data_IF_682616766277
#
_entry.id   IF_682616766277
#
_cell.length_a   1.000
_cell.length_b   1.000
_cell.length_c   1.000
_cell.angle_alpha   90.00
_cell.angle_beta   90.00
_cell.angle_gamma   90.00
#
_symmetry.space_group_name_H-M   'P 1'
#
loop_
_entity.id
_entity.type
_entity.pdbx_description
1 polymer ?
#
# COMPACT_ATOMS: atom_id res chain seq x y z
N UNK A 1 -5.10 -15.61 32.40
CA UNK A 1 -4.12 -14.96 32.43
C UNK A 1 -3.63 -15.10 31.03
N UNK A 2 -2.81 -13.94 30.46
CA UNK A 2 -2.62 -13.43 29.01
C UNK A 2 -4.05 -12.81 28.36
N UNK A 3 -4.18 -11.44 28.81
CA UNK A 3 -3.59 -10.23 28.17
C UNK A 3 -3.76 -9.61 26.70
N UNK A 4 -4.16 -9.09 26.20
CA UNK A 4 -3.91 -8.76 25.12
C UNK A 4 -4.36 -6.97 25.42
N UNK A 5 -2.69 -7.20 24.94
CA UNK A 5 -2.48 -5.36 24.97
C UNK A 5 -2.27 -4.53 23.29
N UNK A 6 -2.57 -3.94 22.86
CA UNK A 6 -2.11 -3.33 22.17
C UNK A 6 -2.03 -3.53 20.40
N UNK A 7 -2.63 -3.12 19.43
CA UNK A 7 -2.54 -2.98 17.88
C UNK A 7 -3.40 -1.69 18.10
N UNK A 8 -2.49 -0.41 19.08
CA UNK A 8 -2.99 0.73 18.61
C UNK A 8 -2.12 1.63 18.56
N UNK A 9 -1.69 2.23 17.88
CA UNK A 9 -0.46 3.34 17.56
C UNK A 9 0.99 2.44 16.27
N UNK A 10 0.28 2.63 15.41
CA UNK A 10 1.89 2.29 14.46
C UNK A 10 0.90 2.70 13.09
N UNK A 11 -0.07 3.31 12.87
CA UNK A 11 -0.29 4.37 11.68
C UNK A 11 -0.11 5.92 11.92
N UNK A 12 0.91 6.66 12.34
CA UNK A 12 1.43 7.79 12.48
C UNK A 12 2.73 8.11 12.19
N UNK A 13 3.63 7.30 12.00
CA UNK A 13 5.11 7.39 11.69
C UNK A 13 5.95 7.93 10.64
N UNK A 14 5.12 6.82 9.27
CA UNK A 14 5.82 6.77 8.80
C UNK A 14 5.70 7.97 7.71
N UNK A 15 4.89 9.43 7.93
CA UNK A 15 4.62 10.24 6.99
C UNK A 15 5.49 11.77 7.30
N UNK A 16 6.27 11.34 8.44
CA UNK A 16 7.20 12.42 8.46
C UNK A 16 8.30 12.49 8.42
N UNK A 17 9.17 11.31 7.61
CA UNK A 17 10.51 11.53 7.28
C UNK A 17 10.96 11.02 6.05
N UNK A 18 9.88 11.73 4.83
CA UNK A 18 9.96 12.12 3.39
C UNK A 18 10.18 13.05 3.01
N UNK A 19 11.01 13.63 3.65
CA UNK A 19 11.68 14.88 3.36
C UNK A 19 13.02 14.59 2.88
N UNK A 20 13.76 14.68 1.57
CA UNK A 20 14.85 14.23 1.36
C UNK A 20 15.84 12.92 1.52
N UNK A 21 15.16 12.19 0.54
CA UNK A 21 15.72 10.85 -0.06
C UNK A 21 15.19 10.76 -1.50
N UNK A 22 16.06 10.56 -2.52
CA UNK A 22 15.67 10.30 -3.92
C UNK A 22 15.44 8.98 -4.07
N UNK A 23 13.93 8.96 -4.55
CA UNK A 23 13.52 7.71 -4.58
C UNK A 23 13.38 6.83 -3.05
N UNK A 24 11.67 6.29 -3.62
CA UNK A 24 11.83 5.19 -2.39
C UNK A 24 12.46 3.79 -2.51
N UNK A 25 13.16 3.32 -1.59
CA UNK A 25 14.11 2.44 -0.96
C UNK A 25 13.27 0.93 -1.45
N UNK A 26 13.97 -0.14 -1.18
CA UNK A 26 13.51 -1.67 -1.26
C UNK A 26 12.35 -1.99 -0.19
N UNK A 27 11.40 -2.57 -0.43
CA UNK A 27 10.73 -3.34 0.72
C UNK A 27 11.66 -4.05 1.69
N UNK A 28 12.10 -3.80 2.65
CA UNK A 28 12.37 -4.76 3.68
C UNK A 28 11.99 -6.24 3.82
N UNK A 29 12.14 -7.40 4.16
CA UNK A 29 12.33 -8.48 3.87
C UNK A 29 10.82 -8.72 4.85
N UNK A 30 11.05 -8.66 6.05
CA UNK A 30 10.13 -9.01 7.29
C UNK A 30 8.62 -8.04 6.93
N UNK A 31 8.74 -6.81 6.57
CA UNK A 31 7.60 -6.39 6.55
C UNK A 31 6.44 -6.01 5.17
N UNK A 32 6.94 -6.56 4.27
CA UNK A 32 6.56 -7.24 2.89
C UNK A 32 5.57 -6.86 2.86
N UNK A 33 4.40 -7.65 3.40
CA UNK A 33 2.93 -7.77 3.18
C UNK A 33 2.28 -6.76 3.95
N UNK A 34 2.45 -6.00 5.20
CA UNK A 34 2.21 -4.51 5.76
C UNK A 34 2.51 -3.73 4.53
N UNK A 35 3.69 -3.13 4.09
CA UNK A 35 3.51 -2.59 3.03
C UNK A 35 2.90 -2.51 1.84
N UNK A 36 3.24 -4.09 1.35
CA UNK A 36 2.16 -3.88 0.06
C UNK A 36 0.96 -3.88 0.30
N UNK A 37 0.05 -4.23 1.60
CA UNK A 37 -1.25 -3.28 2.01
C UNK A 37 -1.64 -2.13 1.94
N UNK A 38 -0.35 -1.27 2.82
CA UNK A 38 -0.48 0.07 2.66
C UNK A 38 -0.07 0.70 0.97
N UNK A 39 0.79 -0.08 -0.03
CA UNK A 39 0.86 0.19 -1.46
C UNK A 39 -0.66 0.23 -2.11
N UNK A 40 -1.42 -0.74 -1.93
CA UNK A 40 -2.96 -0.97 -2.41
C UNK A 40 -2.95 0.54 -1.87
N UNK A 41 -3.10 0.91 -0.30
CA UNK A 41 -4.53 1.85 -0.34
C UNK A 41 -3.68 3.27 -0.96
N UNK A 42 -2.10 3.24 -1.43
CA UNK A 42 -1.95 4.51 -1.79
C UNK A 42 -1.90 4.44 -3.21
N UNK A 43 -2.51 3.21 -4.17
CA UNK A 43 -3.09 2.98 -5.32
C UNK A 43 -3.98 3.40 -5.80
N UNK A 44 -4.63 2.75 -4.91
CA UNK A 44 -6.71 3.43 -5.11
C UNK A 44 -6.83 5.35 -4.81
N UNK A 45 -5.78 5.81 -3.48
CA UNK A 45 -6.15 7.23 -3.57
C UNK A 45 -5.87 7.40 -4.93
N UNK A 46 -4.48 7.31 -5.41
CA UNK A 46 -4.01 7.91 -6.82
C UNK A 46 -5.13 7.48 -7.76
N UNK A 47 -5.50 7.11 -7.50
CA UNK A 47 -6.65 6.06 -9.23
C UNK A 47 -7.41 7.15 -8.40
N UNK A 48 -8.33 7.06 -7.73
CA UNK A 48 -9.46 8.09 -7.27
C UNK A 48 -8.92 9.35 -7.54
N UNK A 49 -8.11 10.12 -7.26
CA UNK A 49 -7.50 11.48 -7.55
C UNK A 49 -7.11 11.93 -8.88
N UNK A 50 -6.01 10.98 -9.17
CA UNK A 50 -5.26 11.33 -10.55
C UNK A 50 -5.53 10.46 -11.81
N UNK A 51 -6.67 9.41 -11.43
CA UNK A 51 -7.10 8.88 -12.58
C UNK A 51 -5.66 7.38 -12.93
N UNK A 52 -5.29 6.89 -12.29
CA UNK A 52 -4.01 5.80 -12.41
C UNK A 52 -4.09 4.42 -12.00
N UNK A 53 -4.87 4.07 -12.80
CA UNK A 53 -5.62 2.43 -13.08
C UNK A 53 -4.72 1.29 -12.67
N UNK A 54 -3.63 1.90 -13.76
CA UNK A 54 -2.35 0.51 -13.80
C UNK A 54 -1.39 0.82 -12.93
N UNK A 55 -1.17 1.33 -11.08
CA UNK A 55 -0.83 1.63 -10.22
C UNK A 55 -1.51 0.83 -9.03
N UNK A 56 -2.52 0.37 -9.40
CA UNK A 56 -3.84 -0.66 -8.51
C UNK A 56 -3.22 -1.75 -9.22
N UNK A 57 -3.14 -2.09 -10.23
CA UNK A 57 -2.91 -3.41 -10.76
C UNK A 57 -1.66 -4.02 -10.28
N UNK A 58 -0.53 -3.17 -10.51
CA UNK A 58 0.88 -3.10 -10.11
C UNK A 58 0.59 -3.47 -8.33
N UNK A 59 -0.12 -3.00 -7.79
CA UNK A 59 -0.24 -2.49 -6.09
C UNK A 59 -0.73 -4.47 -6.18
N UNK A 60 -1.87 -4.57 -6.57
CA UNK A 60 -2.56 -5.68 -6.16
C UNK A 60 -1.32 -7.00 -6.82
N UNK A 61 -0.36 -6.88 -7.68
CA UNK A 61 0.30 -7.48 -7.79
C UNK A 61 1.94 -8.04 -6.99
N UNK A 62 1.99 -6.59 -6.42
CA UNK A 62 3.12 -6.57 -5.30
C UNK A 62 2.52 -7.67 -4.18
N UNK A 63 1.30 -7.35 -3.47
CA UNK A 63 0.59 -7.86 -2.44
C UNK A 63 0.98 -9.30 -2.72
N UNK A 64 0.52 -9.65 -4.06
CA UNK A 64 0.43 -11.31 -4.12
C UNK A 64 1.50 -11.61 -4.14
N UNK A 65 2.69 -11.12 -4.16
CA UNK A 65 3.85 -11.34 -4.59
C UNK A 65 4.55 -11.56 -3.00
N UNK A 66 4.26 -11.11 -2.31
CA UNK A 66 4.85 -11.39 -0.42
C UNK A 66 3.56 -12.10 0.30
N UNK A 67 2.12 -12.12 -0.33
CA UNK A 67 0.93 -13.02 -0.27
C UNK A 67 1.40 -14.69 -0.36
N UNK A 68 1.98 -14.76 -1.12
CA UNK A 68 2.52 -16.51 -1.90
C UNK A 68 3.30 -17.16 -0.77
N UNK A 69 4.37 -15.74 -0.09
CA UNK A 69 4.71 -16.94 1.10
C UNK A 69 4.49 -17.23 2.31
N UNK A 70 2.80 -16.68 3.01
CA UNK A 70 2.38 -16.58 3.72
C UNK A 70 1.38 -17.36 3.69
N UNK A 71 0.16 -17.08 3.05
CA UNK A 71 -0.98 -17.26 2.52
C UNK A 71 -1.21 -18.61 2.17
N UNK A 72 -2.00 -19.86 2.40
CA UNK A 72 -2.12 -21.50 1.14
C UNK A 72 -2.71 -20.65 -0.18
N UNK A 73 -3.79 -19.67 0.43
CA UNK A 73 -4.62 -19.34 -0.75
C UNK A 73 -4.42 -17.42 -1.09
N UNK A 74 -3.32 -17.43 -1.86
CA UNK A 74 -2.43 -15.85 -1.75
C UNK A 74 -3.73 -15.09 -2.95
N UNK A 75 -4.31 -15.64 -4.22
CA UNK A 75 -5.15 -15.03 -4.82
C UNK A 75 -6.25 -14.49 -3.83
N UNK A 76 -6.83 -15.35 -2.99
CA UNK A 76 -8.34 -15.15 -2.46
C UNK A 76 -7.96 -14.17 -1.43
N UNK A 77 -6.47 -14.48 -0.85
CA UNK A 77 -6.20 -13.38 0.43
C UNK A 77 -6.35 -11.99 -0.13
N UNK A 78 -5.38 -11.94 -1.18
CA UNK A 78 -4.72 -10.69 -2.34
C UNK A 78 -6.39 -9.67 -2.58
N UNK A 79 -7.74 -10.34 -3.23
CA UNK A 79 -8.83 -10.26 -3.42
C UNK A 79 -9.70 -9.79 -2.51
N UNK A 80 -9.43 -10.36 -1.47
CA UNK A 80 -10.35 -9.90 -0.15
C UNK A 80 -9.49 -8.55 0.77
N UNK A 81 -8.38 -8.70 0.87
CA UNK A 81 -7.55 -7.32 1.00
C UNK A 81 -7.97 -6.47 0.44
N UNK A 82 -7.97 -6.35 -0.99
CA UNK A 82 -8.22 -5.29 -2.23
C UNK A 82 -9.84 -4.83 -1.73
N UNK A 83 -10.45 -5.95 -1.86
CA UNK A 83 -12.01 -5.42 -1.79
C UNK A 83 -12.89 -4.91 -0.62
N UNK A 84 -11.72 -5.16 0.60
CA UNK A 84 -11.69 -4.40 2.07
C UNK A 84 -11.25 -3.11 1.79
N UNK A 85 -10.17 -2.77 1.59
CA UNK A 85 -9.49 -1.32 0.92
C UNK A 85 -10.01 -0.87 0.25
N UNK A 86 -10.89 -1.47 -1.02
CA UNK A 86 -11.78 -0.19 -1.58
C UNK A 86 -13.10 -0.19 -1.03
N UNK A 87 -13.64 -0.88 0.06
CA UNK A 87 -14.84 -0.31 0.86
C UNK A 87 -14.18 0.81 1.46
N UNK A 88 -13.11 0.73 2.27
CA UNK A 88 -12.69 1.98 3.14
C UNK A 88 -12.10 3.15 2.36
N UNK A 89 -11.54 3.02 1.06
CA UNK A 89 -10.99 4.33 0.47
C UNK A 89 -12.42 5.00 -0.09
N UNK A 90 -13.24 5.59 0.23
CA UNK A 90 -14.46 5.92 -0.46
C UNK A 90 -13.95 7.04 -0.95
N UNK A 91 -14.43 7.84 -2.07
CA UNK A 91 -14.53 9.51 -2.14
C UNK A 91 -15.06 10.50 -1.22
N UNK A 92 -15.57 9.97 0.13
CA UNK A 92 -15.83 11.04 1.49
C UNK A 92 -14.31 10.28 1.99
N UNK A 93 -14.14 9.20 2.00
CA UNK A 93 -12.87 9.68 2.98
C UNK A 93 -11.44 9.82 2.67
N UNK A 94 -11.12 10.23 1.13
CA UNK A 94 -9.87 11.08 0.21
C UNK A 94 -9.79 11.95 0.97
N UNK A 95 -10.76 13.08 1.67
CA UNK A 95 -9.92 13.90 2.19
C UNK A 95 -9.29 13.97 3.26
N UNK A 96 -9.33 12.37 4.21
CA UNK A 96 -8.26 12.33 5.17
C UNK A 96 -6.39 12.12 4.90
N UNK A 97 -6.64 12.01 3.18
CA UNK A 97 -5.47 11.71 2.51
C UNK A 97 -4.80 12.47 1.10
N UNK A 98 -5.48 14.34 2.20
CA UNK A 98 -5.18 15.02 1.21
C UNK A 98 -3.81 15.57 0.89
N UNK A 99 -2.58 14.57 1.47
CA UNK A 99 -1.34 14.69 1.40
C UNK A 99 -0.49 14.10 0.24
N UNK A 100 -1.78 13.62 -0.74
CA UNK A 100 -1.27 12.65 -1.99
C UNK A 100 -1.12 13.79 -3.25
N UNK A 101 0.45 13.87 -3.78
CA UNK A 101 0.07 14.51 -5.03
C UNK A 101 0.37 13.86 -6.20
N UNK A 102 0.32 14.30 -7.20
CA UNK A 102 0.95 13.40 -8.60
C UNK A 102 2.00 13.16 -8.42
N UNK A 103 2.85 13.81 -8.28
CA UNK A 103 4.57 13.39 -8.21
C UNK A 103 4.98 12.42 -7.38
N UNK A 104 4.11 12.00 -5.92
CA UNK A 104 4.22 11.27 -5.26
C UNK A 104 3.37 9.59 -5.56
N UNK A 105 2.33 9.78 -6.38
CA UNK A 105 1.67 8.69 -7.30
C UNK A 105 2.84 8.46 -8.08
N UNK A 106 3.81 8.95 -8.86
CA UNK A 106 4.46 8.82 -9.72
C UNK A 106 5.82 7.88 -9.20
N UNK A 107 6.30 8.26 -8.14
CA UNK A 107 7.02 7.87 -7.27
C UNK A 107 7.12 6.84 -6.90
N UNK A 108 5.75 6.54 -6.00
CA UNK A 108 5.44 5.11 -5.85
C UNK A 108 4.94 3.76 -7.01
N UNK A 109 4.17 4.44 -8.03
CA UNK A 109 4.75 3.71 -9.08
C UNK A 109 5.64 3.37 -9.77
N UNK A 110 6.68 3.93 -9.74
CA UNK A 110 8.23 3.61 -9.97
C UNK A 110 8.92 2.44 -8.74
N UNK A 111 8.64 2.83 -7.68
CA UNK A 111 8.88 1.74 -7.00
C UNK A 111 8.10 0.42 -6.66
N UNK A 112 6.22 0.88 -7.11
CA UNK A 112 5.78 -0.72 -7.13
C UNK A 112 6.45 -1.62 -8.63
N UNK A 113 6.62 -1.05 -9.71
CA UNK A 113 7.22 -1.22 -10.69
C UNK A 113 8.71 -2.38 -10.77
N UNK A 114 9.35 -1.56 -9.31
CA UNK A 114 11.17 -2.12 -9.22
C UNK A 114 11.05 -3.42 -8.69
N UNK A 115 9.75 -3.47 -7.12
CA UNK A 115 9.34 -4.48 -6.67
C UNK A 115 9.05 -5.49 -7.14
N UNK A 116 8.16 -5.34 -9.02
CA UNK A 116 8.47 -6.14 -9.44
C UNK A 116 8.98 -6.61 -10.59
N UNK A 117 10.23 -5.95 -10.78
CA UNK A 117 10.78 -6.15 -11.72
C UNK A 117 10.14 -5.80 -13.31
N UNK A 118 9.46 -4.64 -13.71
CA UNK A 118 8.95 -4.30 -14.43
C UNK A 118 9.34 -3.03 -14.72
#
# INVERSE_FOLDING_TARGET
MRVFPQITFFVASILASVSYAHELGPIPENAGLGIAAVSMNVAMVCDLQFKRPEMVRDAKALFLKFAKKEFKQPEVATERAFAYLRRQVTRERLAEYHKQTPKSCDEFSRMFRRELSR
#
